data_IF_700179045488
#
_entry.id   IF_700179045488
#
_cell.length_a   1.000
_cell.length_b   1.000
_cell.length_c   1.000
_cell.angle_alpha   90.00
_cell.angle_beta   90.00
_cell.angle_gamma   90.00
#
_symmetry.space_group_name_H-M   'P 1'
#
loop_
_entity.id
_entity.type
_entity.pdbx_description
1 polymer ?
#
# COMPACT_ATOMS: atom_id res chain seq x y z
N UNK A 1 -11.52 -15.59 -17.47
CA UNK A 1 -12.40 -15.04 -16.26
C UNK A 1 -12.88 -14.19 -16.93
N UNK A 2 -14.08 -13.32 -15.66
CA UNK A 2 -15.18 -12.21 -15.91
C UNK A 2 -14.15 -11.41 -15.75
N UNK A 3 -14.16 -9.87 -16.15
CA UNK A 3 -13.25 -9.22 -15.35
C UNK A 3 -13.38 -8.77 -14.02
N UNK A 4 -14.76 -8.12 -13.70
CA UNK A 4 -14.78 -8.68 -11.63
C UNK A 4 -14.14 -9.42 -11.61
N UNK A 5 -13.68 -10.62 -11.93
CA UNK A 5 -12.81 -11.74 -11.04
C UNK A 5 -12.07 -11.53 -10.98
N UNK A 6 -11.18 -11.17 -12.12
CA UNK A 6 -10.27 -10.52 -12.47
C UNK A 6 -9.36 -9.48 -11.28
N UNK A 7 -10.01 -8.51 -11.23
CA UNK A 7 -10.10 -7.28 -10.30
C UNK A 7 -10.15 -7.96 -8.86
N UNK A 8 -11.00 -8.58 -8.30
CA UNK A 8 -11.17 -9.31 -7.56
C UNK A 8 -9.64 -10.18 -6.87
N UNK A 9 -9.47 -11.40 -7.61
CA UNK A 9 -7.84 -11.47 -7.37
C UNK A 9 -6.63 -10.50 -7.63
N UNK A 10 -6.82 -9.72 -8.06
CA UNK A 10 -5.56 -8.66 -7.68
C UNK A 10 -5.68 -7.96 -6.53
N UNK A 11 -6.58 -7.69 -5.85
CA UNK A 11 -6.40 -7.09 -4.66
C UNK A 11 -6.47 -7.90 -3.70
N UNK A 12 -6.96 -9.21 -3.51
CA UNK A 12 -6.50 -10.38 -2.73
C UNK A 12 -5.08 -11.16 -3.05
N UNK A 13 -4.51 -10.69 -4.33
CA UNK A 13 -2.67 -10.98 -4.30
C UNK A 13 -2.05 -10.19 -3.25
N UNK A 14 -2.30 -8.86 -4.21
CA UNK A 14 -2.00 -7.50 -3.13
C UNK A 14 -1.86 -7.23 -1.96
N UNK A 15 -3.38 -8.10 -1.45
CA UNK A 15 -3.35 -7.71 0.55
C UNK A 15 -2.46 -9.02 0.72
N UNK A 16 -2.43 -10.27 0.25
CA UNK A 16 -1.78 -11.71 0.52
C UNK A 16 -0.58 -11.29 0.61
N UNK A 17 -0.27 -10.90 -0.41
CA UNK A 17 1.84 -10.54 -0.47
C UNK A 17 2.04 -9.75 0.97
N UNK A 18 0.98 -8.42 0.87
CA UNK A 18 2.00 -7.70 1.93
C UNK A 18 1.54 -8.56 3.25
N UNK A 19 0.29 -8.87 3.64
CA UNK A 19 0.34 -9.53 4.84
C UNK A 19 1.15 -10.61 5.18
N UNK A 20 1.34 -11.62 4.46
CA UNK A 20 2.57 -12.81 4.29
C UNK A 20 3.86 -12.13 4.25
N UNK A 21 4.58 -10.41 4.06
CA UNK A 21 5.41 -10.10 4.01
C UNK A 21 5.06 -9.14 5.60
N UNK A 22 4.27 -8.51 5.96
CA UNK A 22 4.24 -8.27 6.98
C UNK A 22 4.42 -9.39 8.44
N UNK A 23 3.82 -10.69 7.99
CA UNK A 23 3.50 -12.18 9.04
C UNK A 23 5.46 -12.50 9.38
N UNK A 24 6.34 -12.47 8.10
CA UNK A 24 7.35 -12.74 8.01
C UNK A 24 8.22 -12.07 8.50
N UNK A 25 8.18 -10.48 8.58
CA UNK A 25 8.99 -9.12 9.42
C UNK A 25 8.35 -9.21 11.12
N UNK A 26 7.13 -9.70 10.82
CA UNK A 26 6.77 -9.83 12.65
C UNK A 26 7.70 -10.91 13.24
N UNK A 27 7.40 -12.42 12.47
CA UNK A 27 8.36 -13.75 13.11
C UNK A 27 10.00 -13.16 13.00
N UNK A 28 10.35 -12.45 12.03
CA UNK A 28 12.04 -11.77 12.44
C UNK A 28 11.88 -11.28 13.43
N UNK A 29 11.23 -10.62 13.68
CA UNK A 29 11.78 -9.59 14.77
C UNK A 29 11.29 -10.21 16.16
N UNK A 30 10.88 -11.31 16.16
CA UNK A 30 10.56 -12.24 17.29
C UNK A 30 12.06 -13.33 17.55
N UNK A 31 13.04 -13.07 16.57
CA UNK A 31 14.10 -14.02 16.83
C UNK A 31 15.59 -13.14 17.41
N UNK A 32 16.05 -14.00 18.49
CA UNK A 32 17.17 -13.37 19.40
C UNK A 32 18.39 -12.56 18.71
N UNK A 33 18.68 -13.17 17.28
CA UNK A 33 19.73 -12.18 16.82
C UNK A 33 19.23 -10.83 15.78
N UNK A 34 17.73 -10.39 16.00
CA UNK A 34 17.34 -9.12 15.79
C UNK A 34 18.15 -8.32 16.84
N UNK A 35 18.17 -7.43 16.23
CA UNK A 35 18.84 -6.29 16.56
C UNK A 35 18.49 -4.64 17.17
N UNK A 36 18.14 -4.37 18.03
CA UNK A 36 17.51 -2.52 18.14
C UNK A 36 17.97 -1.46 17.30
N UNK A 37 17.08 -1.13 17.10
CA UNK A 37 17.15 -0.06 15.32
C UNK A 37 18.17 0.69 15.71
N UNK A 38 18.71 1.19 14.83
CA UNK A 38 20.21 2.74 15.21
C UNK A 38 19.24 3.85 15.25
N UNK A 39 19.54 4.99 15.53
CA UNK A 39 18.73 6.38 15.55
C UNK A 39 18.71 6.53 14.20
N UNK A 40 20.17 6.95 13.77
CA UNK A 40 20.24 7.48 12.52
C UNK A 40 19.16 6.80 11.30
N UNK A 41 19.29 5.31 10.72
CA UNK A 41 18.87 4.77 10.14
C UNK A 41 17.33 4.68 10.63
N UNK A 42 16.97 5.28 11.81
CA UNK A 42 15.23 5.58 11.68
C UNK A 42 14.97 6.89 11.70
N UNK A 43 16.17 7.62 11.77
CA UNK A 43 15.74 9.16 11.47
C UNK A 43 15.97 9.38 9.76
N UNK A 44 16.33 8.20 8.84
CA UNK A 44 16.73 8.49 7.63
C UNK A 44 15.33 8.36 6.95
N UNK A 45 14.90 6.76 7.50
CA UNK A 45 14.06 5.93 7.15
C UNK A 45 12.55 6.97 7.42
N UNK A 46 12.48 7.56 8.65
CA UNK A 46 11.62 8.54 8.91
C UNK A 46 11.28 10.17 7.62
N UNK A 47 12.36 10.38 7.16
CA UNK A 47 12.56 11.38 5.94
C UNK A 47 12.12 10.91 4.94
N UNK A 48 12.26 9.76 4.26
CA UNK A 48 11.89 8.90 3.04
C UNK A 48 11.06 8.76 3.25
N UNK A 49 10.04 8.09 4.52
CA UNK A 49 8.68 8.04 4.66
C UNK A 49 7.83 9.27 4.12
N UNK A 50 8.01 10.14 5.11
CA UNK A 50 7.27 11.47 4.89
C UNK A 50 7.41 12.21 3.43
N UNK A 51 8.04 12.14 2.83
CA UNK A 51 8.32 12.36 1.29
C UNK A 51 7.24 11.16 0.22
N UNK A 52 7.74 10.19 0.61
CA UNK A 52 6.49 8.98 0.13
C UNK A 52 5.23 9.14 0.33
N UNK A 53 4.81 9.41 1.65
CA UNK A 53 3.69 9.89 1.82
C UNK A 53 2.82 11.08 1.17
N UNK A 54 4.00 11.99 1.19
CA UNK A 54 3.33 13.40 0.11
C UNK A 54 3.15 13.02 -0.98
N UNK A 55 4.05 12.32 -1.73
CA UNK A 55 3.90 12.01 -2.85
C UNK A 55 2.75 11.08 -3.11
N UNK A 56 2.89 9.87 -2.75
CA UNK A 56 2.06 9.02 -2.70
C UNK A 56 0.23 10.15 -2.42
N UNK A 57 0.02 10.81 -1.85
CA UNK A 57 -0.98 11.69 -1.12
C UNK A 57 -0.91 12.81 -2.39
N UNK A 58 -0.08 13.30 -2.83
CA UNK A 58 -0.56 14.11 -4.14
C UNK A 58 -0.94 12.96 -5.43
N UNK A 59 -0.18 11.91 -5.78
CA UNK A 59 -0.37 11.10 -6.45
C UNK A 59 -2.24 10.34 -6.40
N UNK A 60 -2.21 9.91 -5.33
CA UNK A 60 -3.61 9.71 -5.14
C UNK A 60 -4.77 10.49 -5.32
N UNK A 61 -4.35 11.66 -4.87
CA UNK A 61 -5.40 13.12 -5.42
C UNK A 61 -5.48 13.07 -6.47
N UNK A 62 -4.56 13.09 -7.84
CA UNK A 62 -4.56 13.39 -8.65
C UNK A 62 -5.45 12.17 -9.51
N UNK A 63 -5.19 10.99 -9.24
CA UNK A 63 -5.68 9.62 -9.59
C UNK A 63 -6.94 9.58 -9.61
N UNK A 64 -7.47 10.27 -8.11
CA UNK A 64 -8.93 10.03 -8.02
C UNK A 64 -9.64 11.32 -8.41
N UNK A 65 -9.37 12.33 -8.82
CA UNK A 65 -9.88 13.31 -9.57
C UNK A 65 -9.93 12.76 -11.15
N UNK A 66 -8.79 12.15 -11.91
CA UNK A 66 -9.02 11.50 -13.02
C UNK A 66 -9.87 10.58 -13.18
N UNK A 67 -9.95 9.58 -12.17
CA UNK A 67 -11.29 8.27 -12.04
C UNK A 67 -12.75 8.37 -12.03
N UNK A 68 -13.07 10.11 -11.24
CA UNK A 68 -14.26 10.07 -11.25
C UNK A 68 -14.41 10.90 -12.11
N UNK A 69 -13.52 11.17 -13.48
CA UNK A 69 -13.79 11.69 -15.17
C UNK A 69 -13.50 10.28 -16.29
N UNK A 70 -13.74 9.52 -15.86
CA UNK A 70 -13.01 8.29 -16.53
C UNK A 70 -14.56 8.03 -17.86
N UNK A 71 -14.96 8.52 -18.16
CA UNK A 71 -15.17 8.38 -19.67
C UNK A 71 -15.54 6.55 -19.82
N UNK A 72 -14.32 5.90 -19.94
CA UNK A 72 -14.47 4.44 -20.36
C UNK A 72 -14.45 3.30 -19.38
N UNK A 73 -14.67 2.39 -19.32
CA UNK A 73 -14.78 0.80 -18.38
C UNK A 73 -12.90 0.86 -18.34
N UNK A 74 -12.47 0.89 -19.13
CA UNK A 74 -10.52 0.19 -19.33
C UNK A 74 -10.27 1.66 -18.62
N UNK A 75 -10.66 2.73 -18.79
CA UNK A 75 -9.70 4.02 -18.27
C UNK A 75 -10.06 4.13 -16.79
N UNK A 76 -11.15 3.63 -16.08
CA UNK A 76 -11.42 3.67 -15.12
C UNK A 76 -10.59 2.32 -14.51
N UNK A 77 -10.56 1.21 -14.61
CA UNK A 77 -10.12 -0.01 -14.00
C UNK A 77 -8.33 0.16 -14.02
N UNK A 78 -7.84 1.27 -14.84
CA UNK A 78 -6.59 0.97 -15.71
C UNK A 78 -6.32 2.03 -13.98
N UNK A 79 -6.79 3.30 -13.93
CA UNK A 79 -6.65 4.22 -13.15
C UNK A 79 -6.59 4.10 -11.69
N UNK A 80 -8.00 2.50 -11.06
CA UNK A 80 -8.33 1.87 -9.99
C UNK A 80 -6.96 1.03 -9.92
N UNK A 81 -5.89 -0.05 -11.04
CA UNK A 81 -5.10 -0.53 -10.53
C UNK A 81 -3.98 0.24 -10.03
N UNK A 82 -3.57 1.06 -10.90
CA UNK A 82 -2.39 1.99 -10.77
C UNK A 82 -2.54 2.73 -8.97
N UNK A 83 -3.96 2.95 -8.27
CA UNK A 83 -4.39 3.72 -7.13
C UNK A 83 -3.86 2.57 -6.23
N UNK A 84 -4.32 1.13 -6.47
CA UNK A 84 -4.16 0.42 -5.58
C UNK A 84 -2.74 0.09 -5.28
N UNK A 85 -1.89 0.36 -6.17
CA UNK A 85 -0.51 0.02 -6.23
C UNK A 85 0.36 1.05 -5.60
N UNK A 86 0.11 2.31 -5.57
CA UNK A 86 0.73 3.08 -4.55
C UNK A 86 0.44 3.07 -3.34
N UNK A 87 -1.20 2.31 -3.08
CA UNK A 87 -1.33 2.24 -1.96
C UNK A 87 -0.56 1.02 -1.00
N UNK A 88 -0.84 0.39 -2.22
CA UNK A 88 0.47 -1.22 -1.58
C UNK A 88 1.63 -0.65 -1.45
N UNK A 89 2.43 0.51 -2.30
CA UNK A 89 3.94 1.04 -2.19
C UNK A 89 4.00 1.50 -0.34
N UNK A 90 3.19 2.07 0.10
CA UNK A 90 2.83 2.83 1.22
C UNK A 90 2.43 1.96 2.03
N UNK A 91 2.19 0.75 2.11
CA UNK A 91 2.32 -0.38 3.14
C UNK A 91 3.13 -1.26 3.15
N UNK A 92 3.93 -1.95 1.57
CA UNK A 92 4.82 -2.50 1.94
C UNK A 92 6.26 -1.75 2.36
N UNK A 93 6.45 -0.14 2.55
CA UNK A 93 7.17 0.29 3.10
C UNK A 93 6.95 0.55 4.74
N UNK A 94 6.13 0.77 4.93
CA UNK A 94 5.28 0.41 6.72
C UNK A 94 5.80 -0.67 7.47
N UNK A 95 5.65 -1.66 6.31
CA UNK A 95 6.09 -3.25 7.01
C UNK A 95 7.96 -3.02 6.90
N UNK A 96 8.26 -2.71 5.94
CA UNK A 96 10.02 -2.11 6.25
C UNK A 96 10.56 -1.48 7.64
N UNK A 97 9.66 -0.45 7.33
CA UNK A 97 9.69 0.76 8.40
C UNK A 97 9.35 0.01 10.04
N UNK A 98 8.58 -1.05 10.18
CA UNK A 98 7.92 -1.80 11.34
C UNK A 98 9.32 -2.81 11.72
N UNK A 99 10.02 -3.45 10.33
CA UNK A 99 10.99 -4.22 10.63
C UNK A 99 12.03 -3.49 11.22
N UNK A 100 12.47 -2.18 10.66
CA UNK A 100 13.66 -1.94 10.90
C UNK A 100 13.73 -0.77 12.20
N UNK A 101 12.80 -0.25 12.49
CA UNK A 101 12.79 0.56 13.55
C UNK A 101 11.75 0.19 14.31
N UNK A 102 11.39 -0.74 14.69
CA UNK A 102 10.30 -1.30 15.37
C UNK A 102 9.01 -0.59 15.79
N UNK A 103 8.61 0.41 14.97
CA UNK A 103 7.48 1.42 14.97
C UNK A 103 6.28 1.17 14.69
N UNK A 104 5.24 0.10 14.70
CA UNK A 104 4.00 -0.61 13.93
C UNK A 104 3.27 0.67 13.21
N UNK A 105 3.10 1.81 13.74
CA UNK A 105 2.53 2.53 13.60
C UNK A 105 2.53 3.08 11.97
N UNK A 106 3.81 2.73 11.40
CA UNK A 106 3.91 3.02 9.79
C UNK A 106 3.51 1.98 9.37
N UNK A 107 3.40 0.70 9.71
CA UNK A 107 2.85 -0.47 9.18
C UNK A 107 1.26 -0.35 8.99
N UNK A 108 0.64 -0.11 10.02
CA UNK A 108 -0.98 0.28 10.32
C UNK A 108 -1.61 1.51 9.36
N UNK A 109 -0.74 2.55 9.24
CA UNK A 109 -0.64 3.43 8.58
C UNK A 109 -0.81 3.21 7.09
N UNK A 110 -0.08 2.59 6.78
CA UNK A 110 0.16 1.65 5.35
C UNK A 110 -0.69 1.12 5.02
N UNK A 111 -1.54 -0.27 6.19
CA UNK A 111 -2.21 -0.96 5.83
C UNK A 111 -3.88 -0.01 5.57
N UNK A 112 -3.95 0.90 6.17
CA UNK A 112 -5.15 1.71 6.10
C UNK A 112 -5.21 2.35 4.94
N UNK A 113 -4.23 2.99 4.46
CA UNK A 113 -3.71 3.68 3.03
C UNK A 113 -4.11 2.49 2.10
N UNK A 114 -3.96 1.33 1.92
CA UNK A 114 -3.90 0.62 0.99
C UNK A 114 -5.74 0.31 1.08
N UNK A 115 -6.02 -0.24 2.46
CA UNK A 115 -8.19 -0.04 2.13
C UNK A 115 -8.88 0.93 1.96
N UNK A 116 -7.93 2.31 2.35
CA UNK A 116 -8.60 3.33 1.43
C UNK A 116 -8.55 3.57 0.13
N UNK A 117 -6.96 3.01 -1.10
CA UNK A 117 -7.51 2.94 -2.22
C UNK A 117 -8.28 1.73 -2.82
N UNK A 118 -8.69 0.74 -2.19
CA UNK A 118 -9.55 -0.06 -2.51
C UNK A 118 -10.80 0.36 -2.36
N UNK A 119 -11.73 1.31 -1.24
CA UNK A 119 -12.97 1.82 -1.27
C UNK A 119 -13.17 3.17 -2.23
N UNK A 120 -11.21 3.85 -2.07
CA UNK A 120 -11.54 5.46 -2.83
C UNK A 120 -11.70 4.80 -4.64
N UNK A 121 -11.43 3.31 -4.96
CA UNK A 121 -11.02 3.36 -6.25
C UNK A 121 -11.79 1.77 -6.39
N UNK A 122 -13.29 1.56 -6.66
CA UNK A 122 -13.74 0.61 -7.04
C UNK A 122 -13.58 -0.10 -8.04
N UNK A 123 -13.75 -1.36 -8.13
CA UNK A 123 -13.47 -1.90 -9.44
C UNK A 123 -14.75 -1.52 -10.08
N UNK A 124 -14.66 -1.30 -11.48
CA UNK A 124 -15.42 -0.75 -12.46
C UNK A 124 -16.33 -2.40 -12.69
N UNK A 125 -17.47 -1.83 -12.24
CA UNK A 125 -18.73 -2.81 -12.47
C UNK A 125 -19.27 -2.64 -13.87
N UNK A 126 -19.58 -3.62 -14.71
CA UNK A 126 -20.70 -3.35 -15.88
C UNK A 126 -21.73 -2.68 -15.57
N UNK A 127 -22.32 -1.57 -15.70
CA UNK A 127 -23.68 -0.60 -16.01
C UNK A 127 -24.60 -1.42 -16.78
#
# INVERSE_FOLDING_TARGET
MRPAQAYLAIRIAMMAGLLLFGGVSWFLHQRPEWQPPRPEVTDGLASIGRVMWVAAAAALTVLFFQHRKADTLVRASTLAIVAWSVGEALALFGVVYFYLAAVPAWYVAGMLAMAITFVAFPPPAPR
#
